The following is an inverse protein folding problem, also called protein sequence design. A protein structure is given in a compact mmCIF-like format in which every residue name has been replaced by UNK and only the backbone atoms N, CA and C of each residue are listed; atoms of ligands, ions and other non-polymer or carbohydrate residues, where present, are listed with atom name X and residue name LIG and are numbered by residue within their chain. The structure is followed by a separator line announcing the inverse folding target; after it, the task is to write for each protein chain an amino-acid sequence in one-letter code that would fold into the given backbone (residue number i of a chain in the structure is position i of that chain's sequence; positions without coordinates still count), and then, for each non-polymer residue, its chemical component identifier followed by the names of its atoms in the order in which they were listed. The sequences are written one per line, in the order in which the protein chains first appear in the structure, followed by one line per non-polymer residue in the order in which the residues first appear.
data_IF_329885383699
#
_entry.id   IF_329885383699
#
_cell.length_a   1.000
_cell.length_b   1.000
_cell.length_c   1.000
_cell.angle_alpha   90.00
_cell.angle_beta   90.00
_cell.angle_gamma   90.00
#
_symmetry.space_group_name_H-M   'P 1'
#
loop_
_entity.id
_entity.type
_entity.pdbx_description
1 polymer ?
#
# COMPACT_ATOMS: atom_id res chain seq x y z
N UNK A 1 -5.08 -21.51 11.15
CA UNK A 1 -3.58 -21.16 10.66
C UNK A 1 -4.32 -19.66 10.73
N UNK A 2 -4.21 -18.24 9.82
CA UNK A 2 -5.14 -17.17 9.49
C UNK A 2 -4.66 -17.26 7.88
N UNK A 3 -5.74 -17.10 7.53
CA UNK A 3 -5.62 -17.01 5.95
C UNK A 3 -5.21 -15.97 5.31
N UNK A 4 -3.97 -15.52 5.51
CA UNK A 4 -3.25 -14.00 4.79
C UNK A 4 -3.91 -13.84 3.68
N UNK A 5 -4.87 -12.94 3.47
CA UNK A 5 -5.75 -12.41 2.36
C UNK A 5 -4.57 -12.01 1.82
N UNK A 6 -3.88 -12.14 0.85
CA UNK A 6 -2.66 -11.40 -0.30
C UNK A 6 -3.58 -10.28 -0.72
N UNK A 7 -3.15 -8.93 -0.83
CA UNK A 7 -3.50 -7.78 -0.99
C UNK A 7 -3.83 -7.96 -2.93
N UNK A 8 -5.30 -7.84 -3.01
CA UNK A 8 -5.48 -7.70 -4.27
C UNK A 8 -4.90 -6.98 -5.49
N UNK A 9 -3.78 -7.87 -6.13
CA UNK A 9 -3.02 -7.82 -6.95
C UNK A 9 -1.93 -7.34 -6.31
N UNK A 10 -1.65 -8.25 -5.78
CA UNK A 10 -0.29 -8.10 -5.22
C UNK A 10 0.36 -9.59 -6.68
N UNK A 11 1.51 -9.43 -7.11
CA UNK A 11 2.34 -9.95 -8.27
C UNK A 11 1.99 -11.68 -7.44
N UNK A 12 1.33 -12.61 -8.23
CA UNK A 12 1.02 -13.99 -7.44
C UNK A 12 3.09 -14.57 -7.61
N UNK A 13 3.04 -14.80 -6.40
CA UNK A 13 5.13 -14.73 -6.26
C UNK A 13 4.63 -16.16 -6.85
N UNK A 14 5.23 -16.48 -8.48
CA UNK A 14 5.28 -17.58 -9.44
C UNK A 14 6.45 -18.30 -8.54
N UNK A 15 6.35 -19.73 -8.91
CA UNK A 15 7.78 -20.12 -7.43
C UNK A 15 8.98 -19.98 -8.18
N UNK A 16 9.30 -19.04 -9.11
CA UNK A 16 10.37 -19.23 -9.88
C UNK A 16 11.07 -17.60 -9.91
N UNK A 17 11.16 -16.85 -8.37
CA UNK A 17 11.75 -15.82 -8.46
C UNK A 17 13.64 -16.45 -8.20
N UNK A 18 13.88 -16.07 -9.53
CA UNK A 18 15.28 -17.31 -9.95
C UNK A 18 16.55 -16.18 -9.08
N UNK A 19 16.18 -14.95 -9.13
CA UNK A 19 17.39 -14.18 -8.34
C UNK A 19 16.63 -13.28 -7.19
N UNK A 20 17.66 -12.68 -6.33
CA UNK A 20 17.04 -11.29 -5.55
C UNK A 20 16.83 -10.39 -5.81
N UNK A 21 17.33 -10.05 -7.46
CA UNK A 21 17.39 -8.99 -8.37
C UNK A 21 15.66 -8.73 -8.39
N UNK A 22 15.49 -10.20 -9.15
CA UNK A 22 13.87 -10.24 -9.76
C UNK A 22 13.20 -10.19 -8.46
N UNK A 23 13.05 -10.17 -7.42
CA UNK A 23 12.56 -10.48 -6.15
C UNK A 23 12.22 -8.39 -6.01
N UNK A 24 13.94 -8.15 -5.93
CA UNK A 24 13.57 -6.65 -5.73
C UNK A 24 13.02 -5.49 -6.69
N UNK A 25 12.95 -6.10 -7.73
CA UNK A 25 11.93 -5.38 -8.86
C UNK A 25 10.69 -5.44 -8.93
N UNK A 26 10.13 -6.80 -8.50
CA UNK A 26 8.96 -7.14 -8.32
C UNK A 26 7.85 -6.41 -6.70
N UNK A 27 8.94 -6.51 -6.00
CA UNK A 27 8.54 -5.99 -4.46
C UNK A 27 8.46 -4.28 -4.86
N UNK A 28 9.82 -3.58 -5.36
CA UNK A 28 9.65 -2.09 -5.93
C UNK A 28 8.77 -1.76 -6.28
N UNK A 29 8.59 -3.03 -7.55
CA UNK A 29 7.37 -1.93 -8.37
C UNK A 29 6.14 -1.88 -7.47
N UNK A 30 5.65 -3.20 -7.18
CA UNK A 30 4.47 -3.39 -5.95
C UNK A 30 4.23 -2.32 -4.93
N UNK A 31 5.49 -2.19 -4.18
CA UNK A 31 5.74 -1.04 -3.26
C UNK A 31 4.69 0.60 -3.93
N UNK A 32 5.70 0.69 -4.76
CA UNK A 32 5.27 1.80 -5.85
C UNK A 32 3.52 2.01 -6.11
N UNK A 33 3.30 0.90 -6.77
CA UNK A 33 2.04 0.81 -6.82
C UNK A 33 0.84 0.79 -5.58
N UNK A 34 1.16 0.00 -4.85
CA UNK A 34 0.76 0.30 -3.30
C UNK A 34 0.51 1.59 -3.15
N UNK A 35 1.96 2.40 -2.88
CA UNK A 35 1.44 3.44 -2.22
C UNK A 35 0.84 4.88 -2.96
N UNK A 36 0.61 4.66 -4.50
CA UNK A 36 0.35 5.76 -5.17
C UNK A 36 -0.52 5.88 -6.05
N UNK A 37 -1.19 4.29 -6.39
CA UNK A 37 -2.06 3.95 -7.35
C UNK A 37 -3.46 3.59 -6.72
N UNK A 38 -3.44 3.17 -5.17
CA UNK A 38 -4.36 2.17 -5.01
C UNK A 38 -4.97 3.03 -3.98
N UNK A 39 -6.50 3.23 -3.64
CA UNK A 39 -7.26 3.30 -2.96
C UNK A 39 -7.86 2.92 -2.28
N UNK A 40 -7.32 3.01 -0.37
CA UNK A 40 -7.44 2.05 0.62
C UNK A 40 -9.25 2.92 0.95
N UNK A 41 -10.23 1.39 1.61
CA UNK A 41 -11.07 2.27 1.82
C UNK A 41 -10.86 2.70 3.30
N UNK A 42 -10.06 1.76 4.31
CA UNK A 42 -9.72 2.52 5.26
C UNK A 42 -8.97 4.19 5.48
N UNK A 43 -8.60 4.12 4.21
CA UNK A 43 -7.95 6.03 4.24
C UNK A 43 -8.98 6.54 3.56
N UNK A 44 -10.33 6.47 2.97
CA UNK A 44 -11.47 6.64 2.59
C UNK A 44 -11.25 6.89 1.06
N UNK A 45 -10.60 6.16 0.91
CA UNK A 45 -10.42 5.91 -0.75
C UNK A 45 -9.41 6.43 -1.11
N UNK A 46 -8.84 6.87 -0.34
CA UNK A 46 -7.27 7.58 -0.13
C UNK A 46 -5.88 6.96 -0.86
N UNK A 47 -5.12 6.96 -1.70
CA UNK A 47 -3.80 6.49 -1.28
C UNK A 47 -2.85 6.82 -0.36
N UNK A 48 -1.91 5.86 -0.01
CA UNK A 48 -0.97 6.20 1.39
C UNK A 48 -0.66 7.40 1.19
N UNK A 49 0.19 7.74 -0.27
CA UNK A 49 0.77 8.87 -0.62
C UNK A 49 -0.12 10.55 -0.36
N UNK A 50 -1.73 10.28 -0.75
CA UNK A 50 -2.30 11.88 -0.49
C UNK A 50 -2.72 11.48 0.79
N UNK A 51 -3.16 10.15 1.50
CA UNK A 51 -3.53 10.31 2.73
C UNK A 51 -2.32 10.90 3.67
N UNK A 52 -0.72 10.93 3.39
CA UNK A 52 0.45 11.37 4.42
C UNK A 52 0.49 13.42 3.76
N UNK A 53 0.15 13.58 2.56
CA UNK A 53 -0.18 15.01 2.44
C UNK A 53 -1.03 15.45 2.76
N UNK A 54 -2.18 15.10 3.23
CA UNK A 54 -3.58 15.57 4.02
C UNK A 54 -3.61 15.38 5.71
N UNK A 55 -2.58 14.49 5.93
CA UNK A 55 -2.27 14.39 7.11
C UNK A 55 -1.46 15.39 7.58
N UNK A 56 -0.59 16.40 6.89
CA UNK A 56 0.31 16.77 6.75
C UNK A 56 -0.24 18.09 7.18
N UNK A 57 -1.29 18.68 6.80
CA UNK A 57 -1.77 19.71 7.09
C UNK A 57 -2.76 19.87 8.45
N UNK A 58 -2.34 20.39 9.24
CA UNK A 58 -2.81 20.64 10.88
C UNK A 58 -3.88 20.67 10.36
N UNK A 59 -4.67 21.91 10.07
CA UNK A 59 -5.68 22.22 9.97
C UNK A 59 -7.40 21.79 9.98
N UNK A 60 -7.45 20.00 9.39
CA UNK A 60 -7.91 19.41 9.73
C UNK A 60 -7.81 18.11 11.07
N UNK A 61 -7.24 18.58 12.19
CA UNK A 61 -6.56 17.48 12.44
C UNK A 61 -7.10 17.45 14.10
N UNK A 62 -8.11 18.17 14.49
CA UNK A 62 -8.20 18.11 15.69
C UNK A 62 -10.22 18.02 16.14
N UNK A 63 -10.62 16.80 15.50
CA UNK A 63 -12.15 16.49 15.64
C UNK A 63 -12.19 14.87 15.86
N UNK A 64 -11.55 13.85 16.09
CA UNK A 64 -12.40 12.68 16.43
C UNK A 64 -11.79 11.58 17.14
N UNK A 65 -11.64 12.01 18.39
CA UNK A 65 -11.18 11.49 19.52
C UNK A 65 -12.14 11.88 20.76
N UNK A 66 -13.43 12.35 20.56
CA UNK A 66 -14.76 12.34 21.69
C UNK A 66 -15.44 10.91 21.72
#
# INVERSE_FOLDING_TARGET
MPEIQYPQGFPRFSPQLRTLNEARKITGRWLAEYNSERPHESLNNLTPEEYRLMAENPEVSKSAWN
#
